data_IF_891360033080
#
_entry.id   IF_891360033080
#
_cell.length_a   1.000
_cell.length_b   1.000
_cell.length_c   1.000
_cell.angle_alpha   90.00
_cell.angle_beta   90.00
_cell.angle_gamma   90.00
#
_symmetry.space_group_name_H-M   'P 1'
#
loop_
_entity.id
_entity.type
_entity.pdbx_description
1 polymer ?
#
# COMPACT_ATOMS: atom_id res chain seq x y z
N UNK A 1 3.71 8.47 -26.16
CA UNK A 1 2.96 7.01 -25.45
C UNK A 1 3.77 6.72 -24.23
N UNK A 2 4.89 7.45 -23.88
CA UNK A 2 5.72 7.40 -22.82
C UNK A 2 4.85 7.29 -21.33
N UNK A 3 3.98 8.15 -20.84
CA UNK A 3 3.12 8.24 -19.97
C UNK A 3 2.37 7.43 -19.88
N UNK A 4 1.51 6.70 -20.45
CA UNK A 4 1.03 5.29 -20.18
C UNK A 4 1.56 4.01 -19.43
N UNK A 5 2.82 4.00 -20.25
CA UNK A 5 4.05 3.28 -19.46
C UNK A 5 4.29 3.53 -18.48
N UNK A 6 3.95 4.68 -17.87
CA UNK A 6 4.35 5.14 -16.33
C UNK A 6 3.23 4.58 -15.96
N UNK A 7 1.70 5.51 -16.16
CA UNK A 7 0.84 5.13 -15.60
C UNK A 7 0.52 3.58 -15.10
N UNK A 8 0.83 2.77 -15.58
CA UNK A 8 0.58 0.81 -15.71
C UNK A 8 1.86 0.42 -15.12
N UNK A 9 2.95 1.07 -14.79
CA UNK A 9 4.23 0.68 -13.75
C UNK A 9 2.99 1.38 -12.02
N UNK A 10 2.88 2.66 -12.53
CA UNK A 10 2.30 3.31 -11.18
C UNK A 10 1.30 2.30 -10.51
N UNK A 11 0.41 1.81 -11.16
CA UNK A 11 -0.47 1.08 -10.91
C UNK A 11 -0.03 -0.45 -10.14
N UNK A 12 0.57 -0.68 -10.47
CA UNK A 12 1.25 -2.08 -10.49
C UNK A 12 2.07 -2.20 -9.17
N UNK A 13 2.82 -0.94 -9.20
CA UNK A 13 3.50 -0.55 -7.76
C UNK A 13 2.44 -0.12 -6.69
N UNK A 14 1.47 0.48 -6.77
CA UNK A 14 0.32 0.94 -5.69
C UNK A 14 -0.55 -0.40 -5.66
N UNK A 15 -0.64 -1.34 -6.61
CA UNK A 15 -1.22 -2.47 -6.17
C UNK A 15 -0.47 -3.50 -5.37
N UNK A 16 0.45 -4.04 -5.45
CA UNK A 16 1.73 -4.53 -4.61
C UNK A 16 2.23 -3.85 -2.92
N UNK A 17 1.76 -2.94 -3.72
CA UNK A 17 1.95 -1.72 -2.01
C UNK A 17 0.39 -2.14 -0.93
N UNK A 18 -0.76 -2.42 -2.19
CA UNK A 18 -1.87 -2.60 -1.08
C UNK A 18 -2.45 -3.72 -0.87
N UNK A 19 -1.50 -4.73 -1.78
CA UNK A 19 -0.76 -6.31 -0.76
C UNK A 19 -0.03 -6.55 0.46
N UNK A 20 0.96 -5.74 0.14
CA UNK A 20 1.43 -5.77 1.43
C UNK A 20 0.91 -4.74 2.50
N UNK A 21 0.37 -4.05 2.62
CA UNK A 21 -0.85 -3.06 3.41
C UNK A 21 -1.68 -4.43 4.10
N UNK A 22 -2.51 -5.32 3.33
CA UNK A 22 -2.97 -6.44 3.70
C UNK A 22 -2.46 -7.32 4.63
N UNK A 23 -1.64 -7.82 4.06
CA UNK A 23 -0.33 -8.46 4.89
C UNK A 23 -0.16 -8.27 6.15
N UNK A 24 0.20 -6.73 6.54
CA UNK A 24 0.72 -6.23 7.59
C UNK A 24 -0.43 -5.98 8.48
N UNK A 25 -2.11 -5.34 7.98
CA UNK A 25 -2.96 -5.79 8.27
C UNK A 25 -3.32 -7.25 9.18
N UNK A 26 -3.56 -8.31 8.74
CA UNK A 26 -3.41 -9.69 8.55
C UNK A 26 -2.77 -10.05 10.05
N UNK A 27 -0.97 -9.43 9.56
CA UNK A 27 -0.21 -9.67 11.12
C UNK A 27 -0.55 -8.66 12.30
N UNK A 28 -1.00 -7.73 11.81
CA UNK A 28 -1.58 -6.76 12.90
C UNK A 28 -3.12 -7.73 13.95
N UNK A 29 -3.53 -8.42 13.31
CA UNK A 29 -4.96 -9.16 13.41
C UNK A 29 -4.26 -10.13 14.54
N UNK A 30 -3.13 -11.26 13.95
CA UNK A 30 -2.62 -12.17 14.29
C UNK A 30 -1.89 -12.13 16.05
N UNK A 31 -1.14 -10.41 15.66
CA UNK A 31 -0.53 -9.87 17.14
C UNK A 31 -1.31 -9.55 18.43
N UNK A 32 -2.63 -9.05 17.56
CA UNK A 32 -3.61 -8.68 18.87
C UNK A 32 -4.32 -9.97 19.25
N UNK A 33 -4.32 -11.09 18.78
CA UNK A 33 -5.23 -12.44 19.29
C UNK A 33 -3.87 -12.91 20.11
N UNK A 34 -2.37 -12.68 20.06
CA UNK A 34 -1.46 -12.94 20.73
C UNK A 34 -1.25 -12.24 21.71
N UNK A 35 -1.87 -11.23 21.44
CA UNK A 35 -1.67 -10.07 23.41
C UNK A 35 -0.44 -8.96 23.05
N UNK A 36 0.45 -9.74 21.40
CA UNK A 36 1.77 -8.37 21.37
C UNK A 36 1.00 -7.19 20.74
N UNK A 37 0.48 -6.31 21.44
CA UNK A 37 0.18 -5.35 21.38
C UNK A 37 1.14 -4.02 20.71
N UNK A 38 2.42 -4.46 20.93
CA UNK A 38 3.17 -3.57 20.54
C UNK A 38 3.67 -3.68 19.11
N UNK A 39 4.19 -4.91 18.74
CA UNK A 39 4.06 -5.45 16.83
C UNK A 39 2.75 -5.35 15.89
N UNK A 40 1.49 -5.33 16.75
CA UNK A 40 0.17 -5.28 16.37
C UNK A 40 0.19 -3.60 15.88
N UNK A 41 0.78 -2.51 16.56
CA UNK A 41 1.10 -1.62 17.22
C UNK A 41 2.13 -0.87 15.14
N UNK A 42 3.21 -1.66 15.70
CA UNK A 42 4.02 -1.95 14.15
C UNK A 42 3.43 -1.62 13.29
N UNK A 43 3.25 -3.31 12.91
CA UNK A 43 1.99 -3.50 11.65
C UNK A 43 1.21 -2.75 11.14
N UNK A 44 0.38 -2.34 12.33
CA UNK A 44 -0.84 -1.09 11.92
C UNK A 44 -0.26 0.24 11.21
N UNK A 45 0.87 0.43 11.67
CA UNK A 45 1.43 1.66 11.09
C UNK A 45 2.36 1.54 9.75
N UNK A 46 2.49 0.53 9.52
CA UNK A 46 3.43 -0.15 8.22
C UNK A 46 2.53 -0.22 7.96
N UNK A 47 0.90 -0.84 7.83
CA UNK A 47 0.17 -0.85 6.41
C UNK A 47 -0.54 0.06 6.24
N UNK A 48 -0.89 1.15 7.12
CA UNK A 48 -1.02 2.35 6.51
C UNK A 48 0.14 3.08 5.85
N UNK A 49 1.27 3.09 6.10
CA UNK A 49 2.69 3.54 5.30
C UNK A 49 2.61 2.71 3.64
N UNK A 50 2.46 1.53 3.81
CA UNK A 50 2.07 0.92 2.72
C UNK A 50 0.80 1.44 1.40
N UNK A 51 -0.36 2.23 2.48
CA UNK A 51 -1.56 2.64 1.82
C UNK A 51 -1.27 3.84 0.96
N UNK A 52 -0.31 4.61 2.01
CA UNK A 52 -0.56 6.19 1.76
C UNK A 52 0.54 6.06 0.49
N UNK A 53 1.78 5.31 0.43
CA UNK A 53 2.26 5.25 -0.99
C UNK A 53 1.49 4.80 -2.16
N UNK A 54 0.29 3.92 -1.73
CA UNK A 54 -0.42 3.14 -2.96
C UNK A 54 -1.04 4.26 -3.32
N UNK A 55 -1.78 5.30 -2.48
CA UNK A 55 -2.40 5.98 -2.83
C UNK A 55 -1.80 7.35 -3.74
N UNK A 56 -0.67 7.32 -3.48
CA UNK A 56 0.46 8.55 -3.86
C UNK A 56 0.55 8.13 -5.39
N UNK A 57 0.96 6.54 -5.63
CA UNK A 57 1.34 6.34 -6.69
C UNK A 57 -0.03 6.20 -7.61
N UNK A 58 -1.12 6.20 -7.14
CA UNK A 58 -2.55 5.74 -8.19
C UNK A 58 -3.09 7.03 -8.33
N UNK A 59 -2.49 8.24 -7.63
CA UNK A 59 -3.20 9.25 -7.87
C UNK A 59 -1.83 10.22 -8.52
N UNK A 60 -0.58 9.90 -8.74
CA UNK A 60 0.15 10.22 -9.87
C UNK A 60 -0.36 9.05 -11.31
N UNK A 61 -0.39 8.20 -11.13
CA UNK A 61 -1.01 7.33 -12.60
C UNK A 61 -2.27 8.15 -13.08
N UNK A 62 -3.39 8.26 -12.26
CA UNK A 62 -4.35 9.28 -12.88
C UNK A 62 -4.08 10.56 -13.57
N UNK A 63 -3.20 11.31 -12.75
CA UNK A 63 -3.00 12.55 -13.54
C UNK A 63 -1.93 12.57 -14.07
N UNK A 64 -0.94 11.19 -15.01
CA UNK A 64 -0.65 11.41 -15.92
C UNK A 64 -1.46 10.43 -17.16
N UNK A 65 -1.69 9.60 -16.83
CA UNK A 65 -3.46 9.26 -17.38
C UNK A 65 -4.31 9.88 -17.92
N UNK A 66 -4.75 11.31 -17.24
CA UNK A 66 -5.72 12.43 -18.22
C UNK A 66 -5.60 13.50 -18.79
N UNK A 67 -4.28 13.40 -19.21
CA UNK A 67 -3.57 14.55 -20.27
C UNK A 67 -2.81 13.59 -21.75
#
# INVERSE_FOLDING_TARGET
MSNINEASTLHKQAASDHEAAAMHHHKAAECYDQNQISDAKTSSKNAMDCCNTAQKNTKSACDCSAK
#
